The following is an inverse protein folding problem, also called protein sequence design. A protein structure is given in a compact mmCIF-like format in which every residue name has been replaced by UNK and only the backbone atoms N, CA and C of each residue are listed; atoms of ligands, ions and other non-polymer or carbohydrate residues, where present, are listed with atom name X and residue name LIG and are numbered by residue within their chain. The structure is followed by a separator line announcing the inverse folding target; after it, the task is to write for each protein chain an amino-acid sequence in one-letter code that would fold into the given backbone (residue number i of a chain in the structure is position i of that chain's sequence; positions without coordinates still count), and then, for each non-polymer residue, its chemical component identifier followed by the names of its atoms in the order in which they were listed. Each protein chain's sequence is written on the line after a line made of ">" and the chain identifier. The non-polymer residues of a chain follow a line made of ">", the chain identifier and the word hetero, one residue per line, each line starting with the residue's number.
data_IF_014827471627
#
_entry.id   IF_014827471627
#
_cell.length_a   1.000
_cell.length_b   1.000
_cell.length_c   1.000
_cell.angle_alpha   90.00
_cell.angle_beta   90.00
_cell.angle_gamma   90.00
#
_symmetry.space_group_name_H-M   'P 1'
#
loop_
_entity.id
_entity.type
_entity.pdbx_description
1 polymer ?
#
# COMPACT_ATOMS: atom_id res chain seq x y z
N UNK A 1 -32.97 12.82 -12.09
CA UNK A 1 -32.48 11.75 -12.61
C UNK A 1 -31.00 11.61 -13.62
N UNK A 2 -30.52 12.50 -14.67
CA UNK A 2 -29.53 12.35 -14.90
C UNK A 2 -28.12 12.73 -14.51
N UNK A 3 -27.57 13.25 -13.17
CA UNK A 3 -26.89 13.56 -12.07
C UNK A 3 -26.45 12.17 -11.80
N UNK A 4 -27.00 11.33 -11.60
CA UNK A 4 -27.06 10.20 -10.50
C UNK A 4 -26.07 9.19 -11.81
N UNK A 5 -26.48 8.96 -12.70
CA UNK A 5 -26.14 8.07 -14.05
C UNK A 5 -24.72 8.69 -14.26
N UNK A 6 -24.50 9.80 -14.27
CA UNK A 6 -22.94 10.65 -14.67
C UNK A 6 -22.16 10.21 -13.72
N UNK A 7 -22.28 9.86 -12.27
CA UNK A 7 -21.51 9.65 -11.12
C UNK A 7 -21.09 8.14 -11.10
N UNK A 8 -22.87 7.33 -11.55
CA UNK A 8 -22.32 5.88 -11.53
C UNK A 8 -21.27 5.61 -12.43
N UNK A 9 -21.14 6.22 -13.75
CA UNK A 9 -20.40 6.05 -14.63
C UNK A 9 -18.62 6.04 -14.49
N UNK A 10 -19.23 7.57 -13.88
CA UNK A 10 -17.58 7.59 -13.02
C UNK A 10 -16.83 6.96 -11.96
N UNK A 11 -17.80 6.41 -11.10
CA UNK A 11 -17.19 5.26 -10.09
C UNK A 11 -16.98 4.43 -10.77
N UNK A 12 -17.89 3.44 -11.99
CA UNK A 12 -17.10 2.10 -12.67
C UNK A 12 -15.89 2.76 -13.31
N UNK A 13 -16.02 3.47 -14.02
CA UNK A 13 -14.65 3.84 -14.65
C UNK A 13 -13.06 3.67 -13.67
N UNK A 14 -13.43 5.01 -12.25
CA UNK A 14 -12.60 4.54 -11.66
C UNK A 14 -12.28 3.88 -11.45
N UNK A 15 -13.41 2.77 -11.00
CA UNK A 15 -12.72 1.25 -9.88
C UNK A 15 -12.30 0.00 -11.04
N UNK A 16 -12.34 0.24 -12.11
CA UNK A 16 -12.01 -0.87 -13.26
C UNK A 16 -10.58 -0.18 -13.68
N UNK A 17 -10.15 0.72 -13.74
CA UNK A 17 -8.75 1.61 -14.15
C UNK A 17 -7.80 1.28 -12.60
N UNK A 18 -8.81 1.50 -11.75
CA UNK A 18 -7.78 1.04 -10.29
C UNK A 18 -7.33 -0.56 -9.99
N UNK A 19 -8.33 -1.12 -10.62
CA UNK A 19 -8.54 -3.00 -10.75
C UNK A 19 -7.21 -2.85 -11.44
N UNK A 20 -7.07 -2.60 -12.92
CA UNK A 20 -6.12 -2.35 -13.75
C UNK A 20 -4.96 -2.57 -13.70
N UNK A 21 -4.70 -1.09 -12.80
CA UNK A 21 -3.44 -0.77 -12.32
C UNK A 21 -2.93 -1.26 -10.60
N UNK A 22 -3.49 -2.04 -10.31
CA UNK A 22 -3.50 -2.67 -9.29
C UNK A 22 -2.93 -4.11 -10.02
N UNK A 23 -3.48 -4.99 -10.50
CA UNK A 23 -3.34 -6.27 -11.43
C UNK A 23 -1.70 -6.13 -11.47
N UNK A 24 -1.39 -4.47 -12.78
CA UNK A 24 -0.37 -4.53 -13.52
C UNK A 24 0.91 -4.15 -12.35
N UNK A 25 0.47 -4.49 -11.22
CA UNK A 25 1.37 -3.89 -10.15
C UNK A 25 1.52 -2.64 -10.12
N UNK A 26 1.11 -1.26 -11.08
CA UNK A 26 1.50 -0.10 -10.82
C UNK A 26 0.83 0.77 -9.54
N UNK A 27 1.80 1.59 -9.46
CA UNK A 27 0.75 3.09 -8.38
C UNK A 27 0.01 3.94 -8.94
N UNK A 28 -0.95 4.00 -8.48
CA UNK A 28 -1.88 4.79 -8.82
C UNK A 28 -2.71 5.84 -7.77
N UNK A 29 -3.12 7.05 -8.13
CA UNK A 29 -4.22 7.84 -7.54
C UNK A 29 -5.23 8.00 -8.26
N UNK A 30 -6.59 7.75 -7.76
CA UNK A 30 -7.70 8.32 -8.18
C UNK A 30 -8.30 7.61 -9.86
N UNK A 31 -7.44 6.27 -9.90
CA UNK A 31 -7.83 5.78 -11.02
C UNK A 31 -6.65 6.33 -12.67
N UNK A 32 -5.73 7.31 -12.01
CA UNK A 32 -4.37 7.21 -12.62
C UNK A 32 -2.95 6.91 -12.68
N UNK A 33 -2.64 6.27 -13.60
CA UNK A 33 -1.14 5.70 -13.27
C UNK A 33 -0.13 6.89 -12.55
N UNK A 34 0.24 6.37 -11.05
CA UNK A 34 1.38 7.56 -11.19
C UNK A 34 3.06 7.10 -11.31
N UNK A 35 3.63 7.92 -11.19
CA UNK A 35 4.95 7.29 -11.35
C UNK A 35 5.95 8.08 -9.87
N UNK A 36 6.12 7.32 -9.00
CA UNK A 36 6.57 7.34 -7.57
C UNK A 36 7.67 8.45 -7.51
N UNK A 37 9.10 8.32 -8.27
CA UNK A 37 10.05 9.01 -8.61
C UNK A 37 9.84 10.74 -8.67
N UNK A 38 8.61 11.01 -9.59
CA UNK A 38 8.21 12.37 -9.58
C UNK A 38 7.08 12.97 -8.68
N UNK A 39 6.73 12.03 -7.26
CA UNK A 39 5.79 12.92 -6.69
C UNK A 39 6.73 12.74 -5.11
N UNK A 40 6.29 14.44 -4.50
CA UNK A 40 6.86 14.48 -3.37
C UNK A 40 8.34 14.04 -3.05
N UNK A 41 8.63 15.25 -1.74
CA UNK A 41 9.90 15.21 -1.54
C UNK A 41 10.10 14.61 -0.26
N UNK A 42 11.11 13.97 0.22
CA UNK A 42 11.50 13.42 2.15
C UNK A 42 10.86 14.48 3.14
N UNK A 43 11.39 15.93 2.86
CA UNK A 43 10.63 17.17 3.46
C UNK A 43 9.44 17.31 3.65
N UNK A 44 8.80 17.05 2.83
CA UNK A 44 7.18 17.33 2.60
C UNK A 44 6.22 16.20 2.74
N UNK A 45 6.81 14.88 2.34
CA UNK A 45 5.90 13.95 2.11
C UNK A 45 5.75 12.76 2.67
N UNK A 46 5.36 11.66 3.49
CA UNK A 46 5.87 10.16 3.61
C UNK A 46 5.92 9.44 2.46
N UNK A 47 6.73 8.63 2.51
CA UNK A 47 6.85 7.30 2.13
C UNK A 47 6.52 6.55 2.36
N UNK A 48 5.62 5.83 2.25
CA UNK A 48 4.67 4.32 2.80
C UNK A 48 5.19 3.36 2.39
N UNK A 49 5.43 2.20 3.05
CA UNK A 49 5.97 1.09 2.60
C UNK A 49 5.72 0.01 3.61
N UNK A 50 4.47 -1.39 2.72
CA UNK A 50 5.02 -2.50 3.71
C UNK A 50 5.30 -3.87 3.03
N UNK A 51 5.24 -4.97 3.63
CA UNK A 51 5.07 -6.17 3.04
C UNK A 51 3.66 -6.89 3.37
N UNK A 52 3.64 -8.19 2.43
CA UNK A 52 2.30 -8.66 2.65
C UNK A 52 2.86 -10.16 1.85
N UNK A 53 2.70 -11.14 2.99
CA UNK A 53 2.87 -12.64 2.49
C UNK A 53 2.01 -13.15 1.08
N UNK A 54 0.71 -13.45 1.28
CA UNK A 54 0.16 -13.03 0.11
C UNK A 54 0.83 -11.72 -1.00
N UNK A 55 0.56 -12.19 -2.36
CA UNK A 55 0.95 -11.69 -3.45
C UNK A 55 -0.51 -10.60 -3.83
N UNK A 56 -1.23 -10.19 -3.68
CA UNK A 56 -2.46 -9.93 -3.89
C UNK A 56 -2.00 -8.39 -4.78
N UNK A 57 -3.37 -8.22 -5.23
CA UNK A 57 -4.30 -6.93 -5.76
C UNK A 57 -4.80 -6.38 -4.52
N UNK A 58 -4.44 -4.75 -4.74
CA UNK A 58 -4.89 -3.98 -2.92
C UNK A 58 -5.41 -2.71 -3.45
N UNK A 59 -6.54 -1.88 -3.12
CA UNK A 59 -6.79 -0.50 -2.89
C UNK A 59 -6.96 -0.34 -1.82
N UNK A 60 -7.24 1.01 -1.62
CA UNK A 60 -6.20 1.74 -0.27
C UNK A 60 -7.64 3.31 -0.44
N UNK A 61 -8.38 3.60 0.54
CA UNK A 61 -9.37 4.64 0.47
C UNK A 61 -8.35 5.53 1.56
N UNK A 62 -8.49 7.13 1.46
CA UNK A 62 -8.21 7.80 2.13
C UNK A 62 -9.92 7.91 2.92
N UNK A 63 -9.89 7.91 4.85
CA UNK A 63 -10.87 8.10 5.66
C UNK A 63 -11.53 8.91 6.18
N UNK A 64 -10.23 10.05 6.13
CA UNK A 64 -10.33 11.28 6.90
C UNK A 64 -11.37 12.37 6.22
N UNK A 65 -13.15 12.48 6.65
CA UNK A 65 -13.84 13.75 5.71
C UNK A 65 -13.67 14.63 5.78
N UNK A 66 -12.44 14.76 6.27
CA UNK A 66 -12.05 16.67 6.56
C UNK A 66 -11.65 16.85 5.08
N UNK A 67 -10.88 15.74 4.58
CA UNK A 67 -9.52 15.92 3.71
C UNK A 67 -10.18 15.38 2.26
N UNK A 68 -9.73 16.18 1.05
CA UNK A 68 -9.84 15.45 0.11
C UNK A 68 -9.57 14.05 -0.66
N UNK A 69 -10.86 13.15 -0.98
CA UNK A 69 -11.15 11.88 -0.75
C UNK A 69 -9.75 11.23 -2.39
N UNK A 70 -9.37 10.47 -1.36
CA UNK A 70 -7.88 9.53 -2.54
C UNK A 70 -8.41 8.19 -2.45
N UNK A 71 -8.08 7.32 -3.56
CA UNK A 71 -8.21 5.85 -4.17
C UNK A 71 -7.11 5.72 -4.35
N UNK A 72 -6.44 4.60 -4.12
CA UNK A 72 -4.48 4.72 -4.28
C UNK A 72 -4.83 2.97 -4.79
N UNK A 73 -3.68 2.47 -5.19
CA UNK A 73 -3.04 1.07 -5.36
C UNK A 73 -1.59 1.71 -5.13
N UNK A 74 -1.19 0.39 -4.56
CA UNK A 74 0.65 0.71 -3.79
C UNK A 74 1.32 0.53 -5.50
N UNK A 75 2.52 0.43 -5.46
CA UNK A 75 3.36 -0.06 -6.66
C UNK A 75 4.17 -1.20 -5.89
N UNK A 76 3.81 -2.46 -6.80
CA UNK A 76 4.37 -3.82 -6.33
C UNK A 76 5.75 -3.49 -6.55
N UNK A 77 6.42 -3.98 -5.24
CA UNK A 77 7.88 -4.06 -5.59
C UNK A 77 8.66 -5.65 -5.91
N UNK A 78 7.25 -6.70 -6.26
CA UNK A 78 7.62 -7.82 -6.10
C UNK A 78 7.77 -8.57 -5.02
N UNK A 79 7.87 -10.03 -5.05
CA UNK A 79 7.72 -10.73 -3.74
C UNK A 79 6.78 -10.19 -2.57
N UNK A 80 5.23 -9.56 -2.71
CA UNK A 80 4.61 -9.35 -2.05
C UNK A 80 5.08 -7.96 -0.96
N UNK A 81 6.41 -7.31 -1.51
CA UNK A 81 6.80 -5.86 -1.13
C UNK A 81 5.90 -4.85 -2.11
N UNK A 82 5.27 -3.50 -1.14
CA UNK A 82 4.49 -2.84 -1.72
C UNK A 82 5.02 -1.31 -1.10
N UNK A 83 4.87 0.07 -1.95
CA UNK A 83 4.87 1.09 -1.49
C UNK A 83 3.92 1.74 -2.01
N UNK A 84 3.79 2.72 -1.34
CA UNK A 84 2.29 3.59 -1.69
C UNK A 84 3.09 4.81 -2.91
N UNK A 85 2.18 5.64 -3.42
CA UNK A 85 2.51 7.02 -3.79
C UNK A 85 2.80 7.67 -2.50
N UNK A 86 4.45 8.87 -2.66
CA UNK A 86 4.51 9.75 -1.79
C UNK A 86 3.25 10.44 -1.29
N UNK A 87 2.45 10.82 -0.53
CA UNK A 87 1.35 11.51 0.19
C UNK A 87 2.21 12.44 1.20
N UNK A 88 1.36 13.74 1.46
CA UNK A 88 1.37 14.64 2.24
C UNK A 88 1.05 14.17 3.61
N UNK A 89 1.37 14.75 4.83
CA UNK A 89 1.18 14.33 6.44
C UNK A 89 -0.39 14.19 6.54
N UNK A 90 -1.09 13.31 7.82
CA UNK A 90 -1.92 13.69 8.25
C UNK A 90 -3.04 13.07 7.30
N UNK A 91 -2.60 12.06 6.43
CA UNK A 91 -3.91 11.41 6.05
C UNK A 91 -3.86 10.03 6.01
N UNK A 92 -5.20 9.53 6.64
CA UNK A 92 -5.75 8.38 6.91
C UNK A 92 -6.01 7.30 5.65
N UNK A 93 -5.51 6.39 5.84
CA UNK A 93 -5.51 5.11 4.75
C UNK A 93 -6.17 4.11 5.26
N UNK A 94 -7.11 3.43 5.02
CA UNK A 94 -7.46 2.22 4.70
C UNK A 94 -7.93 0.86 3.54
N UNK A 95 -7.28 -0.39 4.01
CA UNK A 95 -7.63 -1.10 2.58
C UNK A 95 -8.92 -1.75 2.58
N UNK A 96 -9.64 -1.24 1.32
CA UNK A 96 -10.83 -0.93 1.04
C UNK A 96 -11.23 -2.21 0.31
N UNK A 97 -10.48 -3.12 -0.56
CA UNK A 97 -10.27 -4.45 -1.34
C UNK A 97 -9.01 -4.67 -1.84
N UNK A 98 -9.42 -6.14 -1.67
CA UNK A 98 -8.07 -6.96 -2.01
C UNK A 98 -8.37 -8.32 -2.88
N UNK A 99 -7.63 -8.32 -3.68
CA UNK A 99 -8.40 -9.71 -4.82
C UNK A 99 -7.00 -10.54 -4.54
N UNK A 100 -7.09 -11.98 -3.81
CA UNK A 100 -5.79 -13.04 -4.00
C UNK A 100 -6.22 -13.81 -4.95
N UNK A 101 -5.64 -14.95 -5.85
CA UNK A 101 -5.15 -16.06 -6.44
C UNK A 101 -4.28 -16.91 -5.96
N UNK A 102 -5.01 -17.82 -5.25
CA UNK A 102 -4.18 -18.67 -4.41
C UNK A 102 -3.96 -19.96 -5.54
N UNK A 103 -2.49 -20.04 -6.18
CA UNK A 103 -2.53 -20.90 -7.45
C UNK A 103 -1.89 -22.13 -6.56
N UNK A 104 -2.02 -22.71 -5.60
CA UNK A 104 -1.86 -23.82 -4.91
C UNK A 104 -3.21 -24.70 -4.52
N UNK A 105 -4.14 -23.79 -4.07
CA UNK A 105 -5.65 -24.03 -4.03
C UNK A 105 -6.87 -23.95 -4.92
N UNK A 106 -6.06 -23.21 -6.14
CA UNK A 106 -7.07 -22.55 -7.08
C UNK A 106 -8.28 -22.20 -6.64
N UNK A 107 -7.87 -21.25 -5.55
CA UNK A 107 -9.28 -20.84 -4.80
C UNK A 107 -9.04 -19.10 -5.26
N UNK A 108 -10.01 -18.06 -5.63
CA UNK A 108 -9.79 -16.96 -5.49
C UNK A 108 -10.77 -16.47 -4.49
N UNK A 109 -9.56 -15.50 -3.55
CA UNK A 109 -10.25 -15.06 -2.39
C UNK A 109 -10.62 -13.30 -3.01
N UNK A 110 -11.68 -12.79 -2.28
CA UNK A 110 -12.31 -11.37 -2.23
C UNK A 110 -12.05 -11.53 -1.08
N UNK A 111 -11.33 -9.74 -0.51
CA UNK A 111 -11.57 -9.79 0.85
C UNK A 111 -11.91 -7.84 1.02
N UNK A 112 -12.92 -7.36 1.46
CA UNK A 112 -13.47 -6.54 1.62
C UNK A 112 -13.53 -6.14 2.98
N UNK A 113 -12.81 -5.18 3.74
CA UNK A 113 -12.87 -5.44 5.64
C UNK A 113 -13.57 -3.95 5.53
N UNK A 114 -14.78 -3.93 6.52
CA UNK A 114 -15.33 -2.78 6.63
C UNK A 114 -14.31 -1.95 7.45
N UNK A 115 -15.04 -0.42 7.02
CA UNK A 115 -14.25 0.48 7.87
C UNK A 115 -14.17 0.72 8.72
N UNK A 116 -13.01 0.87 9.57
CA UNK A 116 -12.63 0.52 11.08
C UNK A 116 -12.48 -0.07 11.80
N UNK A 117 -12.49 -1.95 11.16
CA UNK A 117 -12.56 -2.66 11.12
C UNK A 117 -11.23 -3.15 11.75
N UNK A 118 -11.25 -4.26 13.26
CA UNK A 118 -9.69 -4.83 13.35
C UNK A 118 -9.70 -6.41 12.08
N UNK A 119 -8.48 -6.49 12.09
CA UNK A 119 -7.86 -7.11 10.61
C UNK A 119 -7.57 -6.79 9.48
N UNK A 120 -8.06 -5.34 9.32
CA UNK A 120 -6.98 -4.49 8.51
C UNK A 120 -5.75 -4.15 8.18
N UNK A 121 -5.12 -3.73 6.99
CA UNK A 121 -4.13 -2.77 6.92
C UNK A 121 -4.79 -1.27 6.54
N UNK A 122 -4.58 -0.72 7.50
CA UNK A 122 -4.50 0.96 8.01
C UNK A 122 -3.48 1.68 8.47
N UNK A 123 -3.08 2.90 7.67
CA UNK A 123 -2.26 3.80 8.07
C UNK A 123 -2.53 4.89 8.42
N UNK A 124 -1.89 5.78 8.59
CA UNK A 124 -2.05 7.48 9.07
C UNK A 124 -0.42 7.49 8.72
N UNK A 125 -0.43 8.95 7.56
CA UNK A 125 0.78 9.50 6.92
C UNK A 125 1.28 10.42 8.67
N UNK A 126 1.86 9.63 9.52
CA UNK A 126 2.07 11.11 11.24
C UNK A 126 2.76 11.88 10.52
N UNK A 127 4.32 11.41 9.72
CA UNK A 127 5.32 12.33 9.53
C UNK A 127 6.12 12.00 8.33
N UNK A 128 6.54 13.41 7.89
CA UNK A 128 7.39 13.16 6.36
C UNK A 128 8.59 12.16 6.25
N UNK A 129 9.20 12.13 5.42
CA UNK A 129 10.44 10.29 5.31
C UNK A 129 9.77 9.18 5.02
N UNK A 130 10.51 8.56 5.54
CA UNK A 130 10.00 7.21 5.42
C UNK A 130 8.88 6.46 6.61
N UNK A 131 7.85 5.93 6.17
CA UNK A 131 7.28 4.46 7.11
C UNK A 131 6.97 3.62 6.98
N UNK A 132 7.94 2.86 6.79
CA UNK A 132 6.86 1.31 7.01
C UNK A 132 6.17 0.81 8.00
N UNK A 133 4.83 0.39 7.24
CA UNK A 133 3.61 0.37 8.11
C UNK A 133 3.79 -0.99 8.37
N UNK A 134 4.15 -2.15 8.21
CA UNK A 134 4.47 -3.22 8.60
C UNK A 134 4.41 -4.64 7.49
N UNK A 135 5.02 -5.79 8.38
CA UNK A 135 4.77 -6.81 7.46
C UNK A 135 3.60 -7.84 7.71
N UNK A 136 2.86 -8.40 6.95
CA UNK A 136 1.16 -8.78 7.65
C UNK A 136 1.11 -10.25 6.74
N UNK A 137 0.54 -11.24 7.46
CA UNK A 137 0.01 -12.32 6.47
C UNK A 137 -1.78 -12.04 6.29
N UNK A 138 -2.19 -12.76 5.37
CA UNK A 138 -3.58 -13.07 5.32
C UNK A 138 -3.97 -14.46 5.86
N UNK A 139 -4.63 -14.24 6.64
CA UNK A 139 -5.49 -15.78 7.07
C UNK A 139 -6.54 -15.49 7.01
N UNK A 140 -7.54 -16.99 6.53
CA UNK A 140 -8.34 -17.67 5.57
C UNK A 140 -8.86 -18.38 7.11
N UNK A 141 -9.98 -18.55 8.05
CA UNK A 141 -10.54 -19.33 8.50
C UNK A 141 -12.01 -19.28 8.19
N UNK A 142 -12.65 -20.26 7.54
CA UNK A 142 -13.90 -20.52 6.86
C UNK A 142 -14.10 -19.25 5.90
N UNK A 143 -15.14 -18.83 5.95
CA UNK A 143 -16.04 -17.94 4.91
C UNK A 143 -15.14 -16.43 5.51
N UNK A 144 -14.04 -16.07 6.72
CA UNK A 144 -13.85 -15.51 7.40
C UNK A 144 -12.39 -14.92 6.85
N UNK A 145 -11.72 -14.14 6.21
CA UNK A 145 -10.46 -13.35 6.35
C UNK A 145 -10.10 -12.50 7.08
N UNK A 146 -8.32 -12.28 7.69
CA UNK A 146 -7.90 -11.40 8.33
C UNK A 146 -6.62 -10.92 8.21
N UNK A 147 -6.03 -9.69 8.17
CA UNK A 147 -5.04 -9.40 8.32
C UNK A 147 -4.03 -9.33 9.50
N UNK A 148 -3.30 -10.08 9.35
CA UNK A 148 -2.74 -10.16 10.55
C UNK A 148 -1.37 -10.14 10.79
N UNK A 149 -0.76 -9.18 11.51
CA UNK A 149 0.75 -8.85 11.89
C UNK A 149 1.82 -9.90 12.11
N UNK A 150 2.88 -10.30 11.47
CA UNK A 150 3.94 -10.95 11.21
C UNK A 150 4.69 -10.42 12.64
N UNK A 151 5.47 -11.71 13.16
CA UNK A 151 6.32 -12.02 14.67
C UNK A 151 7.02 -10.56 14.13
N UNK A 152 6.92 -9.64 15.55
CA UNK A 152 7.84 -8.79 15.99
C UNK A 152 9.17 -8.61 15.64
N UNK A 153 9.84 -9.61 16.02
CA UNK A 153 11.16 -9.99 15.54
C UNK A 153 11.61 -9.99 14.39
N UNK A 154 10.79 -10.32 13.66
CA UNK A 154 11.04 -10.30 11.86
C UNK A 154 10.74 -9.01 11.09
N UNK A 155 10.11 -8.15 12.07
CA UNK A 155 9.66 -6.78 11.42
C UNK A 155 10.41 -6.18 10.81
N UNK A 156 11.37 -5.74 11.11
CA UNK A 156 12.73 -5.63 11.15
C UNK A 156 13.46 -6.21 9.59
N UNK A 157 13.26 -7.28 10.20
CA UNK A 157 13.76 -7.95 7.84
C UNK A 157 12.72 -8.06 7.14
N UNK A 158 11.86 -7.66 7.31
CA UNK A 158 10.90 -7.20 6.27
C UNK A 158 11.21 -6.07 5.66
N UNK A 159 11.14 -5.25 6.79
CA UNK A 159 11.25 -3.29 6.80
C UNK A 159 12.48 -3.50 5.37
N UNK A 160 13.87 -3.98 5.78
CA UNK A 160 15.13 -3.92 4.92
C UNK A 160 15.06 -4.60 3.93
N UNK A 161 14.20 -5.65 3.54
CA UNK A 161 14.17 -6.02 1.93
C UNK A 161 13.40 -5.28 1.45
N UNK A 162 12.22 -4.09 1.66
CA UNK A 162 11.45 -3.56 1.14
C UNK A 162 12.30 -2.29 1.03
N UNK A 163 13.38 -1.62 1.68
CA UNK A 163 14.16 -0.84 1.69
C UNK A 163 15.14 -1.48 0.26
N UNK A 164 15.87 -2.41 0.14
CA UNK A 164 16.75 -2.40 -0.64
C UNK A 164 15.79 -2.60 -2.03
N UNK A 165 14.67 -3.13 -1.73
CA UNK A 165 13.58 -3.15 -3.37
C UNK A 165 13.57 -1.14 -3.69
N UNK A 166 13.55 -0.49 -2.77
CA UNK A 166 13.25 0.55 -3.00
C UNK A 166 14.27 1.66 -3.31
N UNK A 167 14.77 1.26 -2.87
CA UNK A 167 16.98 1.53 -3.51
C UNK A 167 17.04 1.53 -4.74
N UNK A 168 16.43 0.27 -5.27
CA UNK A 168 16.82 0.62 -6.96
C UNK A 168 15.82 0.92 -7.47
N UNK A 169 14.25 1.18 -6.92
CA UNK A 169 12.95 1.58 -7.54
C UNK A 169 13.33 3.28 -7.71
N UNK A 170 14.12 3.93 -6.43
CA UNK A 170 14.22 5.32 -6.06
C UNK A 170 15.60 5.90 -6.28
N UNK A 171 16.56 5.11 -7.19
CA UNK A 171 17.45 5.58 -7.61
C UNK A 171 17.64 7.37 -8.27
N UNK A 172 18.28 7.65 -7.99
CA UNK A 172 18.27 9.33 -8.84
C UNK A 172 17.28 10.47 -7.88
N UNK A 173 16.70 9.63 -6.65
CA UNK A 173 15.38 10.55 -6.28
C UNK A 173 15.97 11.49 -4.90
N UNK A 174 15.68 12.13 -4.20
CA UNK A 174 15.86 12.42 -2.90
C UNK A 174 15.13 11.58 -1.73
N UNK A 175 14.60 10.87 -1.88
CA UNK A 175 14.65 9.76 -1.43
C UNK A 175 15.60 8.69 -1.35
N UNK A 176 16.60 8.43 -1.97
CA UNK A 176 17.93 7.66 -1.91
C UNK A 176 18.72 7.84 -1.11
N UNK A 177 19.03 8.85 -0.41
CA UNK A 177 19.99 9.81 0.58
C UNK A 177 18.86 8.26 2.05
N UNK A 178 17.56 9.04 2.34
CA UNK A 178 17.00 8.48 3.44
C UNK A 178 16.70 7.17 3.56
N UNK A 179 16.55 6.53 2.36
CA UNK A 179 16.80 4.78 2.14
C UNK A 179 17.83 4.81 2.69
N UNK A 180 18.91 4.42 2.13
CA UNK A 180 20.64 4.52 2.54
C UNK A 180 20.69 4.48 4.25
N UNK A 181 20.27 5.74 4.67
CA UNK A 181 20.44 6.09 5.96
C UNK A 181 19.83 4.94 6.49
N UNK A 182 18.34 4.59 6.13
CA UNK A 182 18.01 3.32 6.91
C UNK A 182 18.09 2.28 7.20
N UNK A 183 18.75 1.87 5.81
CA UNK A 183 19.34 0.42 6.06
C UNK A 183 20.07 0.45 6.50
N UNK A 184 21.52 1.30 6.88
CA UNK A 184 22.15 1.39 6.98
C UNK A 184 21.83 1.15 9.16
N UNK A 185 20.92 2.24 9.38
CA UNK A 185 20.54 1.95 10.73
C UNK A 185 19.78 0.30 11.38
N UNK A 186 19.24 -0.19 10.40
CA UNK A 186 18.13 -1.55 10.47
C UNK A 186 19.73 -2.66 10.30
N UNK A 187 20.90 -2.67 9.78
CA UNK A 187 21.86 -3.64 9.78
C UNK A 187 23.09 -3.35 10.84
N UNK A 188 22.86 -2.51 11.57
CA UNK A 188 23.36 -1.92 12.84
C UNK A 188 22.37 -2.33 13.91
N UNK A 189 21.54 -2.36 14.43
CA UNK A 189 20.63 -2.62 14.90
C UNK A 189 20.67 -4.15 15.55
N UNK A 190 21.15 -4.20 16.84
CA UNK A 190 21.28 -5.79 17.08
C UNK A 190 20.52 -6.72 16.72
N UNK A 191 19.97 -7.60 15.99
CA UNK A 191 18.88 -8.56 15.86
C UNK A 191 18.43 -9.30 17.34
#
# INVERSE_FOLDING_TARGET
>A
MLVLAVLSTSSCILFTGLKALSESGNASINGEKVNIKTLGSPETHCLSFYYLKVKPETMYIQCDSSKTAIYTTPLSLGDGYYCFPPFETDLSFQLSYMWYDNFWTKTTTTFSPGLGTNGNISFITRKTGLYFIGAYDFKTEGTAGALVPLPRDKQANYELKCLNKLKSKLKNTAWLPLIEARIEELKNEKK
#
